data_IF_681592948797
#
_entry.id   IF_681592948797
#
_cell.length_a   1.000
_cell.length_b   1.000
_cell.length_c   1.000
_cell.angle_alpha   90.00
_cell.angle_beta   90.00
_cell.angle_gamma   90.00
#
_symmetry.space_group_name_H-M   'P 1'
#
loop_
_entity.id
_entity.type
_entity.pdbx_description
1 polymer ?
#
# COMPACT_ATOMS: atom_id res chain seq x y z
N UNK A 1 76.01 1.84 -12.83
CA UNK A 1 74.78 2.57 -12.15
C UNK A 1 73.63 2.51 -12.47
N UNK A 2 72.58 1.40 -11.45
CA UNK A 2 71.29 1.07 -11.64
C UNK A 2 70.11 2.18 -11.27
N UNK A 3 69.57 2.20 -12.70
CA UNK A 3 68.33 3.26 -12.69
C UNK A 3 67.55 2.81 -11.18
N UNK A 4 66.84 3.90 -10.76
CA UNK A 4 65.39 3.46 -9.90
C UNK A 4 64.66 3.07 -10.47
N UNK A 5 63.66 2.39 -10.74
CA UNK A 5 62.37 2.44 -11.19
C UNK A 5 61.59 2.51 -10.13
N UNK A 6 60.90 4.12 -10.31
CA UNK A 6 60.01 4.53 -8.99
C UNK A 6 58.59 4.16 -9.66
N UNK A 7 57.85 3.09 -9.38
CA UNK A 7 56.43 2.35 -9.16
C UNK A 7 55.38 3.27 -8.77
N UNK A 8 55.10 4.29 -9.73
CA UNK A 8 53.96 4.89 -8.68
C UNK A 8 52.31 4.54 -8.69
N UNK A 9 52.00 4.82 -7.19
CA UNK A 9 51.13 4.17 -6.44
C UNK A 9 49.82 4.43 -7.71
N UNK A 10 49.76 3.22 -7.53
CA UNK A 10 48.01 3.17 -8.17
C UNK A 10 46.86 3.85 -7.52
N UNK A 11 46.27 4.71 -7.39
CA UNK A 11 45.17 5.26 -6.84
C UNK A 11 44.35 4.36 -7.24
N UNK A 12 43.85 3.32 -6.84
CA UNK A 12 42.48 2.48 -6.92
C UNK A 12 41.22 3.24 -7.61
N UNK A 13 40.89 3.43 -8.69
CA UNK A 13 39.62 3.90 -9.50
C UNK A 13 38.34 3.72 -8.25
N UNK A 14 37.89 4.34 -7.93
CA UNK A 14 36.79 4.98 -7.38
C UNK A 14 35.73 3.72 -8.26
N UNK A 15 34.99 2.72 -7.16
CA UNK A 15 34.51 2.05 -7.71
C UNK A 15 33.05 1.98 -8.66
N UNK A 16 32.50 1.75 -10.11
CA UNK A 16 32.16 1.51 -10.98
C UNK A 16 31.34 0.75 -10.87
N UNK A 17 29.95 0.81 -10.42
CA UNK A 17 29.11 -0.15 -10.52
C UNK A 17 28.35 0.18 -11.86
N UNK A 18 28.53 -1.75 -12.60
CA UNK A 18 27.58 -1.64 -13.93
C UNK A 18 25.79 -2.09 -12.92
N UNK A 19 25.26 -1.59 -13.52
CA UNK A 19 23.81 -1.81 -13.33
C UNK A 19 23.35 -2.36 -15.23
N UNK A 20 22.89 -3.69 -15.57
CA UNK A 20 23.42 -4.01 -16.31
C UNK A 20 23.54 -4.17 -17.70
N UNK A 21 24.06 -4.89 -19.18
CA UNK A 21 24.78 -4.99 -19.58
C UNK A 21 25.70 -3.82 -20.76
N UNK A 22 24.65 -2.29 -20.23
CA UNK A 22 24.81 -1.47 -21.36
C UNK A 22 24.88 0.66 -20.48
N UNK A 23 24.72 0.10 -19.14
CA UNK A 23 24.55 1.83 -18.23
C UNK A 23 26.03 1.77 -17.05
N UNK A 24 26.73 2.54 -17.18
CA UNK A 24 27.65 2.95 -16.22
C UNK A 24 26.79 3.96 -15.08
N UNK A 25 26.24 3.56 -14.29
CA UNK A 25 25.77 4.80 -13.17
C UNK A 25 26.50 4.70 -11.98
N UNK A 26 26.80 6.47 -11.77
CA UNK A 26 27.60 6.58 -10.44
C UNK A 26 26.83 5.97 -9.55
N UNK A 27 28.57 5.71 -8.71
CA UNK A 27 28.10 5.12 -7.30
C UNK A 27 27.56 6.04 -6.36
N UNK A 28 27.04 7.69 -6.87
CA UNK A 28 26.58 8.71 -6.06
C UNK A 28 26.00 9.48 -7.33
N UNK A 29 24.99 10.08 -7.09
CA UNK A 29 24.49 10.92 -7.36
C UNK A 29 23.84 12.15 -6.70
N UNK A 30 22.85 12.86 -7.75
CA UNK A 30 22.55 14.22 -6.34
C UNK A 30 21.37 14.11 -6.24
N UNK A 31 21.04 12.72 -5.74
CA UNK A 31 19.50 12.35 -5.10
C UNK A 31 19.62 11.13 -4.25
N UNK A 32 21.33 10.50 -4.51
CA UNK A 32 20.91 9.17 -3.66
C UNK A 32 21.95 8.63 -3.48
N UNK A 33 22.26 7.65 -3.03
CA UNK A 33 23.32 6.36 -3.29
C UNK A 33 22.82 5.13 -3.58
N UNK A 34 22.95 4.18 -4.77
CA UNK A 34 23.13 2.85 -5.05
C UNK A 34 22.06 1.78 -3.62
N UNK A 35 22.36 2.63 -2.79
CA UNK A 35 21.99 1.72 -1.42
C UNK A 35 20.54 2.04 -1.90
N UNK A 36 20.16 3.78 -2.39
CA UNK A 36 18.56 3.57 -2.06
C UNK A 36 18.21 3.17 -3.45
N UNK A 37 18.69 2.37 -4.13
CA UNK A 37 18.00 1.91 -5.44
C UNK A 37 17.80 0.56 -5.60
N UNK A 38 18.70 0.14 -4.11
CA UNK A 38 18.70 -1.64 -4.21
C UNK A 38 17.66 -1.99 -3.15
N UNK A 39 17.85 -1.08 -2.00
CA UNK A 39 16.61 -1.27 -1.36
C UNK A 39 15.17 -0.76 -1.42
N UNK A 40 14.63 -1.56 -2.03
CA UNK A 40 12.93 -1.95 -1.82
C UNK A 40 12.37 -2.22 -0.39
N UNK A 41 12.90 -1.75 0.73
CA UNK A 41 12.69 -1.41 1.77
C UNK A 41 11.85 -0.31 1.55
N UNK A 42 10.49 -0.26 1.42
CA UNK A 42 9.47 0.88 1.62
C UNK A 42 9.71 0.88 2.86
N UNK A 43 10.83 1.95 3.11
CA UNK A 43 11.16 2.67 4.30
C UNK A 43 10.17 2.60 5.31
N UNK A 44 10.11 2.55 7.00
CA UNK A 44 8.63 2.70 8.03
C UNK A 44 9.26 4.08 8.01
N UNK A 45 9.84 4.96 7.50
CA UNK A 45 10.48 6.47 7.38
C UNK A 45 8.96 7.52 6.48
N UNK A 46 9.21 8.62 6.55
CA UNK A 46 8.48 9.63 5.57
C UNK A 46 10.10 9.81 4.94
N UNK A 47 9.48 9.60 3.46
CA UNK A 47 10.31 9.38 2.17
C UNK A 47 9.70 10.85 1.33
N UNK A 48 10.75 11.75 0.94
CA UNK A 48 10.74 12.38 0.20
C UNK A 48 10.53 12.40 -1.40
N UNK A 49 9.80 12.86 -1.74
CA UNK A 49 9.54 12.72 -3.64
C UNK A 49 9.90 14.23 -4.48
N UNK A 50 10.27 14.14 -5.69
CA UNK A 50 10.51 15.02 -6.21
C UNK A 50 9.73 15.10 -7.91
N UNK A 51 9.01 15.49 -7.59
CA UNK A 51 7.94 15.57 -9.03
C UNK A 51 8.67 16.12 -10.32
N UNK A 52 8.55 14.89 -11.20
CA UNK A 52 9.21 15.05 -12.45
C UNK A 52 8.29 15.19 -13.55
N UNK A 53 8.65 16.12 -14.78
CA UNK A 53 8.02 16.14 -15.96
C UNK A 53 6.97 15.07 -16.33
N UNK A 54 6.06 14.89 -16.38
CA UNK A 54 5.26 13.57 -16.47
C UNK A 54 4.43 12.70 -15.52
N UNK A 55 5.06 12.86 -14.45
CA UNK A 55 4.73 12.52 -13.40
C UNK A 55 3.18 12.67 -12.68
N UNK A 56 2.12 12.09 -12.50
CA UNK A 56 0.97 12.25 -11.97
C UNK A 56 0.91 12.11 -10.34
N UNK A 57 -0.03 12.54 -9.56
CA UNK A 57 0.04 11.94 -8.05
C UNK A 57 -0.72 10.96 -7.56
N UNK A 58 -1.57 10.06 -8.99
CA UNK A 58 -1.74 8.56 -9.01
C UNK A 58 -0.35 7.66 -9.57
N UNK A 59 0.38 8.37 -10.14
CA UNK A 59 1.19 7.22 -10.07
C UNK A 59 2.63 7.39 -9.44
N UNK A 60 2.62 8.50 -8.69
CA UNK A 60 3.51 8.79 -7.46
C UNK A 60 2.99 7.98 -5.90
N UNK A 61 1.48 8.17 -6.03
CA UNK A 61 1.04 7.30 -4.79
C UNK A 61 0.82 5.56 -5.29
N UNK A 62 0.78 5.11 -6.27
CA UNK A 62 0.97 3.93 -6.48
C UNK A 62 2.31 3.70 -6.18
N UNK A 63 3.28 4.29 -6.74
CA UNK A 63 4.50 4.17 -6.66
C UNK A 63 4.96 3.67 -4.86
N UNK A 64 4.37 4.69 -4.52
CA UNK A 64 5.12 4.47 -2.74
C UNK A 64 4.20 3.44 -1.87
N UNK A 65 3.15 3.26 -2.77
CA UNK A 65 2.25 1.93 -2.21
C UNK A 65 0.79 2.84 -0.80
N UNK A 66 0.70 4.36 -1.65
CA UNK A 66 0.26 5.22 -0.35
C UNK A 66 -1.46 5.85 -1.01
N UNK A 67 -2.44 6.03 -0.98
CA UNK A 67 -2.94 7.03 -1.31
C UNK A 67 -3.47 8.18 -1.81
N UNK A 68 -3.59 8.96 -2.92
CA UNK A 68 -3.70 10.01 -3.27
C UNK A 68 -3.67 10.77 -1.87
N UNK A 69 -5.03 10.87 -1.28
CA UNK A 69 -5.19 11.65 -0.29
C UNK A 69 -4.06 11.49 0.73
N UNK A 70 -3.75 11.11 1.40
CA UNK A 70 -2.41 10.84 2.22
C UNK A 70 -1.13 11.51 1.57
N UNK A 71 -0.66 11.86 0.34
CA UNK A 71 0.01 12.70 -0.07
C UNK A 71 -0.61 13.96 -0.31
N UNK A 72 -2.06 14.39 -0.45
CA UNK A 72 -2.31 15.74 -0.40
C UNK A 72 -2.75 16.03 0.82
N UNK A 73 -3.15 15.35 1.74
CA UNK A 73 -3.27 15.99 3.62
C UNK A 73 -1.46 16.18 3.63
N UNK A 74 -0.65 14.67 3.74
CA UNK A 74 0.87 15.17 4.29
C UNK A 74 1.66 16.62 3.50
N UNK A 75 0.92 16.76 2.71
CA UNK A 75 1.84 18.14 1.80
C UNK A 75 0.48 19.08 1.49
N UNK A 76 -0.38 19.47 2.00
CA UNK A 76 -1.27 20.62 2.46
C UNK A 76 -1.15 20.80 0.79
N UNK A 77 -1.71 20.14 0.21
CA UNK A 77 -2.24 20.36 -1.12
C UNK A 77 -3.90 20.77 -1.62
N UNK A 78 -4.24 21.68 -2.42
CA UNK A 78 -5.69 22.22 -2.04
C UNK A 78 -6.31 20.57 -2.55
N UNK A 79 -5.50 20.27 -4.35
CA UNK A 79 -6.33 19.23 -4.96
C UNK A 79 -5.36 18.16 -5.52
N UNK A 80 -5.76 17.04 -6.19
CA UNK A 80 -4.92 15.91 -6.68
C UNK A 80 -4.30 16.67 -7.89
N UNK A 81 -4.78 17.76 -8.12
CA UNK A 81 -4.16 18.63 -9.51
C UNK A 81 -2.64 20.03 -9.29
N UNK A 82 -2.96 19.95 -8.20
CA UNK A 82 -1.54 21.11 -7.66
C UNK A 82 -0.24 20.80 -7.37
N UNK A 83 0.25 19.77 -8.22
CA UNK A 83 1.46 18.87 -8.04
C UNK A 83 2.21 19.20 -9.55
N UNK A 84 3.28 19.79 -9.74
CA UNK A 84 3.92 20.68 -10.59
C UNK A 84 5.29 19.94 -10.74
N UNK A 85 6.23 19.54 -12.03
CA UNK A 85 7.66 19.48 -11.99
C UNK A 85 8.00 19.81 -10.84
N UNK A 86 8.98 19.81 -10.26
CA UNK A 86 9.56 19.98 -9.02
C UNK A 86 9.53 20.90 -7.93
N UNK A 87 7.96 20.16 -7.75
CA UNK A 87 7.43 20.58 -6.71
C UNK A 87 8.15 19.26 -5.67
N UNK A 88 8.53 19.32 -4.45
CA UNK A 88 8.62 18.34 -3.11
C UNK A 88 8.03 17.74 -2.39
N UNK A 89 7.58 16.81 -2.78
CA UNK A 89 6.27 15.77 -1.55
C UNK A 89 7.03 15.32 -0.46
N UNK A 90 5.86 15.02 0.73
CA UNK A 90 5.96 14.74 1.82
C UNK A 90 5.05 12.87 1.50
N UNK A 91 6.26 11.80 1.40
CA UNK A 91 5.75 11.03 1.21
C UNK A 91 5.19 9.90 2.43
N UNK A 92 4.02 9.60 3.06
CA UNK A 92 4.07 8.65 4.41
C UNK A 92 4.23 7.18 3.96
N UNK A 93 4.81 6.77 5.29
CA UNK A 93 5.37 5.03 4.76
C UNK A 93 3.96 4.22 4.65
N UNK A 94 2.29 5.00 5.16
CA UNK A 94 1.66 4.49 4.92
C UNK A 94 0.37 5.32 4.73
N UNK A 95 -0.90 4.75 3.83
CA UNK A 95 -1.94 5.62 4.14
C UNK A 95 -2.33 5.81 5.17
N UNK A 96 -2.62 6.93 4.89
CA UNK A 96 -2.90 7.65 6.60
C UNK A 96 -2.94 9.11 6.30
N UNK A 97 -2.57 9.53 7.93
CA UNK A 97 -2.33 10.98 7.82
C UNK A 97 -1.43 11.43 9.62
N UNK A 98 -0.45 11.85 9.44
CA UNK A 98 0.47 12.99 9.68
C UNK A 98 -0.15 13.89 10.91
N UNK A 99 -0.12 13.56 12.25
CA UNK A 99 -0.67 14.77 13.21
C UNK A 99 0.73 15.43 14.56
N UNK A 100 0.50 16.44 14.62
CA UNK A 100 1.39 16.92 16.08
C UNK A 100 -0.16 16.28 17.06
N UNK A 101 0.58 15.61 17.85
CA UNK A 101 -0.45 15.33 19.39
C UNK A 101 -0.57 17.13 20.18
N UNK A 102 -1.90 16.97 20.55
CA UNK A 102 -1.88 17.93 21.13
C UNK A 102 -2.33 17.49 23.04
N UNK A 103 -2.31 18.47 23.80
CA UNK A 103 -2.49 18.49 24.98
C UNK A 103 -4.13 17.97 25.23
N UNK A 104 -3.49 16.31 25.99
CA UNK A 104 -4.93 15.80 26.39
C UNK A 104 -5.75 14.90 25.15
N UNK A 105 -4.75 14.86 23.93
CA UNK A 105 -5.10 13.35 23.31
C UNK A 105 -4.93 12.35 23.80
N UNK A 106 -5.60 11.37 23.34
CA UNK A 106 -5.59 9.94 23.42
C UNK A 106 -5.10 9.23 22.16
N UNK A 107 -4.93 7.69 22.29
CA UNK A 107 -5.19 7.11 21.08
C UNK A 107 -6.18 6.75 20.62
N UNK A 108 -7.34 6.70 21.39
CA UNK A 108 -8.88 6.20 21.30
C UNK A 108 -9.17 7.79 20.43
N UNK A 109 -8.62 8.70 21.37
CA UNK A 109 -9.38 9.93 20.67
C UNK A 109 -8.98 10.02 19.37
N UNK A 110 -7.95 10.17 19.17
CA UNK A 110 -7.01 10.20 17.72
C UNK A 110 -8.09 9.00 16.76
N UNK A 111 -8.07 7.72 17.01
CA UNK A 111 -8.77 6.62 15.96
C UNK A 111 -10.05 7.37 16.28
N UNK A 112 -10.69 7.81 17.07
CA UNK A 112 -12.34 7.93 16.99
C UNK A 112 -12.11 9.15 15.79
N UNK A 113 -11.65 10.26 15.90
CA UNK A 113 -11.60 12.00 15.40
C UNK A 113 -11.23 11.27 14.26
N UNK A 114 -10.38 10.10 13.34
CA UNK A 114 -9.83 10.43 12.44
C UNK A 114 -10.33 9.29 11.42
N UNK A 115 -11.13 8.18 12.15
CA UNK A 115 -11.97 6.57 11.46
C UNK A 115 -10.83 5.62 11.82
N UNK A 116 -9.41 5.91 12.27
CA UNK A 116 -9.16 4.97 12.32
C UNK A 116 -9.24 3.85 13.86
N UNK A 117 -8.04 2.56 13.83
CA UNK A 117 -7.77 2.13 14.91
C UNK A 117 -6.58 2.26 16.09
N UNK A 118 -7.20 2.50 17.36
CA UNK A 118 -6.11 3.00 18.22
C UNK A 118 -5.17 1.66 18.29
N UNK A 119 -5.23 0.46 18.23
CA UNK A 119 -4.17 -0.61 18.48
C UNK A 119 -3.21 0.04 17.40
N UNK A 120 -3.92 -0.01 16.35
CA UNK A 120 -3.11 -0.10 14.77
C UNK A 120 -2.15 1.28 14.95
N UNK A 121 -2.41 2.34 15.76
CA UNK A 121 -1.92 3.72 15.69
C UNK A 121 -0.94 3.36 17.11
N UNK A 122 -1.11 2.81 17.66
CA UNK A 122 -0.13 2.75 18.79
C UNK A 122 0.97 1.72 17.79
N UNK A 123 0.62 0.44 17.55
CA UNK A 123 1.58 -0.59 16.79
C UNK A 123 2.34 -0.07 16.07
N UNK A 124 1.82 0.88 14.90
CA UNK A 124 2.76 1.48 13.53
C UNK A 124 3.79 2.89 13.97
N UNK A 125 3.28 3.30 15.34
CA UNK A 125 4.27 4.35 16.08
C UNK A 125 5.09 4.19 16.69
N UNK A 126 5.02 2.79 17.13
CA UNK A 126 5.90 1.72 18.62
C UNK A 126 5.41 2.41 20.01
N UNK A 127 4.09 2.70 20.22
CA UNK A 127 3.78 3.29 21.25
C UNK A 127 3.23 2.09 22.23
N UNK A 128 2.90 1.88 23.48
CA UNK A 128 2.47 1.19 24.14
C UNK A 128 0.75 1.82 24.21
N UNK A 129 0.05 1.39 24.15
CA UNK A 129 -1.40 1.55 24.09
C UNK A 129 -1.79 2.25 25.70
N UNK A 130 -0.91 1.87 26.59
CA UNK A 130 -1.81 2.44 27.97
C UNK A 130 -0.84 3.61 28.07
N UNK A 131 0.50 3.55 27.66
CA UNK A 131 1.08 5.54 27.57
C UNK A 131 0.22 6.27 27.46
N UNK A 132 0.76 7.54 27.85
CA UNK A 132 -0.50 8.40 27.77
C UNK A 132 0.92 9.14 26.21
N UNK A 133 0.00 10.09 24.84
CA UNK A 133 1.01 10.34 24.44
C UNK A 133 1.42 11.75 24.66
N UNK A 134 2.42 11.97 23.99
CA UNK A 134 3.37 13.37 24.34
C UNK A 134 2.58 14.28 23.69
N UNK A 135 2.44 15.57 24.41
CA UNK A 135 1.87 16.29 23.51
C UNK A 135 3.19 16.99 22.88
N UNK A 136 2.67 17.84 21.64
CA UNK A 136 3.78 18.42 20.67
C UNK A 136 4.77 17.20 19.82
N UNK A 137 4.75 15.42 20.03
CA UNK A 137 5.15 15.04 19.22
C UNK A 137 4.21 14.61 17.82
N UNK A 138 5.21 14.19 16.76
CA UNK A 138 4.41 13.77 15.86
C UNK A 138 4.22 12.49 15.52
N UNK A 139 2.55 11.74 15.26
CA UNK A 139 2.53 10.79 15.31
C UNK A 139 1.42 10.33 13.89
N UNK A 140 1.59 9.26 13.25
CA UNK A 140 0.86 8.81 11.92
C UNK A 140 0.10 8.05 12.06
N UNK A 141 -1.49 8.28 11.84
CA UNK A 141 -2.48 7.78 11.78
C UNK A 141 -2.55 6.55 10.42
N UNK A 142 -2.52 5.47 10.60
CA UNK A 142 -2.40 4.87 9.10
C UNK A 142 -4.27 4.74 9.30
N UNK A 143 -4.96 4.81 7.90
CA UNK A 143 -5.88 4.73 7.66
C UNK A 143 -6.75 6.10 7.95
N UNK A 144 -5.91 6.76 8.71
CA UNK A 144 -6.62 8.09 9.26
C UNK A 144 -7.15 8.83 8.26
N UNK A 145 -8.02 9.55 8.48
CA UNK A 145 -8.86 10.58 7.38
C UNK A 145 -9.45 12.14 7.76
N UNK A 146 -8.80 12.77 6.87
CA UNK A 146 -9.43 14.43 6.72
C UNK A 146 -11.32 14.63 6.87
N UNK A 147 -11.47 14.87 8.17
CA UNK A 147 -12.74 14.93 7.39
C UNK A 147 -13.16 15.83 6.49
N UNK A 148 -13.80 15.47 5.16
CA UNK A 148 -14.36 16.79 4.34
C UNK A 148 -14.00 17.90 5.25
N UNK A 149 -13.85 18.96 4.40
CA UNK A 149 -14.63 20.39 4.69
C UNK A 149 -16.44 20.50 4.40
N UNK A 150 -17.26 20.69 5.55
CA UNK A 150 -18.81 20.73 5.52
C UNK A 150 -19.01 21.77 4.28
N UNK A 151 -19.46 21.00 3.57
CA UNK A 151 -20.24 21.55 2.07
C UNK A 151 -20.95 22.77 2.88
N UNK A 152 -20.48 23.96 1.92
CA UNK A 152 -21.17 25.42 2.24
C UNK A 152 -22.34 25.48 1.72
N UNK A 153 -23.64 25.59 2.85
CA UNK A 153 -24.89 25.75 2.53
C UNK A 153 -25.31 26.53 1.15
N UNK A 154 -24.82 26.23 -0.08
CA UNK A 154 -25.54 26.86 -1.12
C UNK A 154 -26.43 26.27 -1.78
N UNK A 155 -28.03 26.13 -1.57
CA UNK A 155 -28.85 25.61 -1.40
C UNK A 155 -29.37 24.60 -3.24
N UNK A 156 -28.93 23.70 -3.44
CA UNK A 156 -29.38 23.01 -4.77
C UNK A 156 -29.99 21.59 -4.26
N UNK A 157 -31.46 21.07 -4.37
CA UNK A 157 -32.01 20.12 -4.63
C UNK A 157 -31.10 18.79 -3.40
N UNK A 158 -32.16 18.56 -2.63
CA UNK A 158 -32.11 16.91 -2.17
C UNK A 158 -32.30 15.75 -3.14
N UNK A 159 -31.42 15.24 -3.57
CA UNK A 159 -31.51 13.83 -3.84
C UNK A 159 -31.13 13.15 -2.69
N UNK A 160 -32.31 12.69 -2.01
CA UNK A 160 -32.76 11.39 -1.54
C UNK A 160 -32.14 10.19 -1.82
N UNK A 161 -31.01 9.44 -1.83
CA UNK A 161 -30.09 8.92 -2.31
C UNK A 161 -28.94 8.93 -1.91
N UNK A 162 -28.40 8.58 -0.28
CA UNK A 162 -27.29 8.59 0.04
C UNK A 162 -26.39 7.17 -0.19
N UNK A 163 -26.09 7.46 -1.50
CA UNK A 163 -24.83 6.99 -1.78
C UNK A 163 -23.70 7.90 -0.84
N UNK A 164 -22.93 7.24 0.36
CA UNK A 164 -21.51 8.25 0.70
C UNK A 164 -20.69 7.23 -0.39
N UNK A 165 -20.35 8.11 -0.85
CA UNK A 165 -19.23 8.14 -1.88
C UNK A 165 -17.79 7.88 -1.29
N UNK A 166 -17.97 6.55 -0.47
CA UNK A 166 -16.66 6.54 0.28
C UNK A 166 -15.44 6.15 -1.28
N UNK A 167 -14.85 7.19 -1.45
CA UNK A 167 -13.60 6.65 -2.26
C UNK A 167 -12.90 5.46 -2.37
N UNK A 168 -12.92 4.96 -1.08
CA UNK A 168 -12.52 3.88 -0.44
C UNK A 168 -13.05 2.44 -0.54
N UNK A 169 -14.47 2.54 -0.23
CA UNK A 169 -15.15 1.05 -0.41
C UNK A 169 -15.59 0.72 -2.15
N UNK A 170 -14.35 1.10 -2.75
CA UNK A 170 -14.50 0.76 -4.21
C UNK A 170 -15.79 0.39 -4.98
N UNK A 171 -17.22 1.12 -4.39
CA UNK A 171 -18.31 0.74 -5.42
C UNK A 171 -18.38 1.66 -6.93
N UNK A 172 -17.67 1.84 -7.02
CA UNK A 172 -17.52 3.33 -8.59
C UNK A 172 -16.22 2.77 -9.32
N UNK A 173 -16.43 1.42 -9.79
CA UNK A 173 -15.81 1.12 -10.80
C UNK A 173 -16.52 -0.01 -11.89
N UNK A 174 -15.66 -0.32 -12.95
CA UNK A 174 -16.12 -1.57 -13.84
C UNK A 174 -16.67 -2.63 -12.78
N UNK A 175 -17.77 -3.49 -13.52
CA UNK A 175 -18.01 -4.26 -12.76
C UNK A 175 -17.47 -5.71 -14.24
N UNK A 176 -16.20 -6.47 -13.64
CA UNK A 176 -15.86 -7.70 -14.63
C UNK A 176 -16.16 -9.05 -13.94
N UNK A 177 -16.94 -8.77 -14.01
CA UNK A 177 -17.93 -10.13 -13.99
C UNK A 177 -17.41 -11.19 -13.21
N UNK A 178 -16.68 -12.26 -14.07
CA UNK A 178 -16.06 -13.79 -14.42
C UNK A 178 -14.15 -13.24 -14.40
N UNK A 179 -14.19 -12.03 -14.56
CA UNK A 179 -12.75 -11.64 -14.94
C UNK A 179 -11.81 -12.07 -13.63
N UNK A 180 -12.24 -12.06 -12.26
CA UNK A 180 -11.13 -12.31 -11.30
C UNK A 180 -11.98 -14.03 -10.65
N UNK A 181 -10.89 -14.63 -10.66
CA UNK A 181 -11.13 -15.94 -9.79
C UNK A 181 -11.13 -16.02 -8.21
N UNK A 182 -11.55 -16.18 -7.25
CA UNK A 182 -11.09 -16.58 -5.88
C UNK A 182 -9.87 -16.66 -5.45
N UNK A 183 -9.22 -15.94 -4.83
CA UNK A 183 -7.88 -16.09 -4.18
C UNK A 183 -7.59 -17.81 -3.41
N UNK A 184 -8.91 -17.86 -2.46
CA UNK A 184 -8.98 -19.40 -2.03
C UNK A 184 -10.46 -19.65 -2.26
N UNK A 185 -10.30 -20.54 -3.10
CA UNK A 185 -11.84 -21.46 -3.39
C UNK A 185 -12.31 -22.03 -2.41
N UNK A 186 -13.69 -22.03 -2.42
CA UNK A 186 -13.97 -22.84 -0.95
C UNK A 186 -13.50 -21.97 0.38
N UNK A 187 -12.80 -21.26 0.61
CA UNK A 187 -12.96 -20.13 1.97
C UNK A 187 -14.00 -19.01 2.55
N UNK A 188 -13.96 -19.17 3.50
CA UNK A 188 -15.20 -18.58 4.03
C UNK A 188 -15.34 -17.02 4.35
N UNK A 189 -16.63 -16.14 3.71
CA UNK A 189 -16.35 -14.68 3.74
C UNK A 189 -16.69 -14.19 4.93
N UNK A 190 -15.84 -13.48 6.19
CA UNK A 190 -15.75 -13.10 7.51
C UNK A 190 -16.02 -12.17 7.38
N UNK A 191 -15.25 -11.09 6.53
CA UNK A 191 -15.58 -9.57 6.42
C UNK A 191 -16.13 -9.10 4.95
N UNK A 192 -17.45 -8.34 4.82
CA UNK A 192 -17.57 -7.72 3.62
C UNK A 192 -17.00 -6.37 3.03
N UNK A 193 -17.23 -5.60 2.53
CA UNK A 193 -16.27 -4.91 1.62
C UNK A 193 -16.17 -3.60 2.71
N UNK A 194 -14.47 -3.80 2.91
CA UNK A 194 -14.24 -2.76 3.71
C UNK A 194 -12.91 -2.36 3.29
N UNK A 195 -12.23 -1.24 3.69
CA UNK A 195 -10.84 -0.96 3.84
C UNK A 195 -10.48 0.02 2.13
N UNK A 196 -9.62 -0.93 1.47
CA UNK A 196 -9.19 -0.08 0.17
C UNK A 196 -10.31 -1.32 -0.74
N UNK A 197 -11.42 -1.50 -0.78
CA UNK A 197 -12.41 -2.68 -1.93
C UNK A 197 -12.08 -3.89 -1.93
N UNK A 198 -11.44 -4.15 -0.07
CA UNK A 198 -11.21 -5.69 0.49
C UNK A 198 -12.65 -6.38 0.78
N UNK A 199 -12.08 -7.37 0.68
CA UNK A 199 -13.17 -8.32 1.37
C UNK A 199 -11.97 -9.85 2.50
N UNK A 200 -12.72 -10.35 2.91
CA UNK A 200 -12.05 -11.11 4.37
C UNK A 200 -12.22 -12.32 3.96
N UNK A 201 -11.59 -13.39 3.53
CA UNK A 201 -11.63 -14.82 2.89
C UNK A 201 -10.87 -15.71 4.19
N UNK A 202 -11.54 -16.09 5.07
CA UNK A 202 -10.71 -17.15 5.77
C UNK A 202 -10.78 -18.60 5.44
N UNK A 203 -9.45 -18.85 5.26
CA UNK A 203 -9.26 -20.83 5.30
C UNK A 203 -8.03 -20.69 5.75
N UNK A 204 -7.72 -21.83 6.45
CA UNK A 204 -6.68 -22.80 7.25
C UNK A 204 -5.21 -22.03 6.67
N UNK A 205 -4.15 -21.73 7.68
CA UNK A 205 -2.70 -21.37 7.57
C UNK A 205 -2.10 -22.54 6.62
N UNK A 206 -1.70 -22.03 5.57
CA UNK A 206 -0.54 -22.46 4.66
C UNK A 206 -1.56 -23.07 3.42
N UNK A 207 -3.48 -22.77 3.33
CA UNK A 207 -4.05 -22.92 2.31
C UNK A 207 -3.22 -21.95 1.02
N UNK A 208 -3.00 -22.97 0.05
CA UNK A 208 -2.38 -22.49 -1.43
C UNK A 208 -3.48 -20.64 -1.40
N UNK A 209 -2.92 -19.58 -1.73
CA UNK A 209 -2.96 -18.18 -2.22
C UNK A 209 -3.26 -18.30 -3.89
N UNK A 210 -4.21 -18.28 -4.58
CA UNK A 210 -4.00 -17.99 -6.07
C UNK A 210 -3.71 -16.79 -6.70
N UNK A 211 -3.29 -16.21 -7.82
CA UNK A 211 -3.82 -15.16 -8.79
C UNK A 211 -4.79 -14.83 -9.24
N UNK A 212 -6.23 -14.09 -9.15
CA UNK A 212 -7.29 -14.12 -9.57
C UNK A 212 -7.71 -13.45 -10.99
N UNK A 213 -6.63 -12.67 -11.35
CA UNK A 213 -6.29 -12.82 -12.86
C UNK A 213 -4.64 -13.04 -13.59
N UNK A 214 -4.95 -13.13 -14.93
CA UNK A 214 -3.65 -12.82 -15.48
C UNK A 214 -2.65 -11.26 -14.81
N UNK A 215 -1.39 -10.89 -14.51
CA UNK A 215 -0.91 -10.09 -14.65
C UNK A 215 0.42 -10.18 -14.20
N UNK A 216 0.85 -9.14 -13.99
CA UNK A 216 2.19 -9.12 -13.20
C UNK A 216 2.40 -8.73 -11.97
N UNK A 217 3.34 -9.37 -11.15
CA UNK A 217 3.76 -8.77 -9.90
C UNK A 217 4.31 -7.49 -9.69
N UNK A 218 3.79 -6.97 -9.24
CA UNK A 218 4.34 -5.26 -8.88
C UNK A 218 4.81 -5.21 -7.75
N UNK A 219 4.74 -5.67 -6.46
CA UNK A 219 4.90 -5.96 -5.20
C UNK A 219 4.79 -7.18 -4.39
N UNK A 220 6.07 -7.62 -3.95
CA UNK A 220 5.93 -8.83 -3.32
C UNK A 220 6.81 -8.54 -1.51
N UNK A 221 5.83 -8.20 -0.78
CA UNK A 221 6.96 -8.07 0.64
C UNK A 221 6.78 -9.54 1.31
N UNK A 222 8.10 -10.27 1.41
CA UNK A 222 8.17 -11.37 2.64
C UNK A 222 9.21 -11.20 3.72
N UNK A 223 9.09 -9.70 4.13
CA UNK A 223 10.09 -9.71 5.36
C UNK A 223 9.39 -10.22 6.89
N UNK A 224 7.61 -10.01 7.06
CA UNK A 224 7.28 -10.35 8.47
C UNK A 224 7.34 -9.34 8.97
N UNK A 225 7.48 -8.03 8.58
CA UNK A 225 7.35 -6.81 8.56
C UNK A 225 5.83 -6.50 9.18
N UNK A 226 5.56 -5.19 9.83
CA UNK A 226 4.58 -4.80 9.78
C UNK A 226 3.46 -4.05 8.32
N UNK A 227 3.87 -3.64 7.18
CA UNK A 227 3.73 -3.00 6.32
C UNK A 227 2.27 -2.78 6.02
N UNK A 228 2.25 -1.62 6.87
CA UNK A 228 1.01 -1.12 6.74
C UNK A 228 -0.41 -1.74 7.34
N UNK A 229 0.14 -2.72 8.35
CA UNK A 229 -1.07 -3.93 8.59
C UNK A 229 -1.08 -4.85 7.90
N UNK A 230 -1.12 -4.89 6.42
CA UNK A 230 -1.12 -5.96 5.12
C UNK A 230 -0.41 -7.12 6.05
N UNK A 231 1.20 -6.73 6.30
CA UNK A 231 1.83 -8.12 6.92
C UNK A 231 2.75 -8.70 5.70
N UNK A 232 2.96 -9.71 5.19
CA UNK A 232 3.51 -10.00 3.71
C UNK A 232 2.18 -9.96 2.86
N UNK A 233 2.32 -9.90 1.93
CA UNK A 233 1.65 -9.14 0.95
C UNK A 233 2.46 -9.52 -0.07
N UNK A 234 1.12 -9.75 -1.40
CA UNK A 234 1.71 -9.48 -2.64
C UNK A 234 0.52 -8.43 -3.67
N UNK A 235 1.25 -7.93 -4.42
CA UNK A 235 0.15 -7.16 -5.51
C UNK A 235 0.64 -7.34 -6.91
N UNK A 236 -0.76 -7.77 -7.77
CA UNK A 236 -0.42 -8.06 -9.39
C UNK A 236 -1.69 -7.27 -10.24
N UNK A 237 -0.29 -6.61 -10.67
CA UNK A 237 -0.89 -4.96 -12.06
C UNK A 237 -1.61 -6.31 -13.10
N UNK A 238 -2.33 -6.16 -13.73
CA UNK A 238 -3.47 -7.01 -15.41
C UNK A 238 -3.41 -6.28 -16.13
N UNK A 239 -2.64 -4.81 -16.14
CA UNK A 239 -2.80 -4.48 -17.46
C UNK A 239 -3.77 -3.64 -17.93
N UNK A 240 -5.14 -3.92 -17.50
CA UNK A 240 -6.31 -3.19 -17.84
C UNK A 240 -6.81 -1.67 -17.36
N UNK A 241 -5.51 -1.67 -16.20
CA UNK A 241 -5.90 -0.07 -15.15
C UNK A 241 -6.47 -1.29 -13.63
N UNK A 242 -6.77 -2.25 -13.57
CA UNK A 242 -6.91 -2.93 -12.72
C UNK A 242 -5.89 -3.60 -11.17
N UNK A 243 -5.34 -3.87 -10.47
CA UNK A 243 -4.66 -4.73 -9.23
C UNK A 243 -5.12 -4.91 -8.34
N UNK A 244 -4.99 -6.40 -7.98
CA UNK A 244 -5.04 -7.20 -6.86
C UNK A 244 -3.93 -7.50 -5.88
N UNK A 245 -4.50 -7.02 -4.51
CA UNK A 245 -3.40 -7.14 -3.47
C UNK A 245 -4.21 -8.54 -2.48
N UNK A 246 -3.24 -9.19 -2.47
CA UNK A 246 -3.45 -10.48 -0.94
C UNK A 246 -2.54 -10.30 0.02
N UNK A 247 -3.12 -9.98 1.11
CA UNK A 247 -2.23 -9.67 2.56
C UNK A 247 -2.27 -11.23 3.51
N UNK A 248 -1.94 -10.47 4.54
CA UNK A 248 -1.62 -11.35 5.71
C UNK A 248 -1.57 -12.18 5.13
N UNK A 249 -0.20 -13.18 4.18
CA UNK A 249 0.02 -14.33 3.77
C UNK A 249 1.51 -15.02 4.91
N UNK A 250 1.38 -16.34 4.97
CA UNK A 250 2.89 -16.67 5.33
C UNK A 250 3.86 -16.23 5.02
N UNK A 251 4.34 -16.78 3.93
CA UNK A 251 4.69 -16.02 2.89
C UNK A 251 4.40 -15.73 1.33
N UNK A 252 5.21 -15.09 0.56
CA UNK A 252 5.01 -14.99 -1.05
C UNK A 252 6.01 -15.80 -1.52
N UNK A 253 5.44 -16.66 -3.11
CA UNK A 253 6.51 -17.54 -3.56
C UNK A 253 6.75 -16.95 -4.86
N UNK A 254 6.23 -15.57 -5.21
CA UNK A 254 6.62 -15.09 -6.46
C UNK A 254 7.34 -13.75 -5.63
N UNK A 255 7.95 -13.25 -7.05
CA UNK A 255 8.66 -11.95 -6.52
C UNK A 255 8.29 -10.72 -7.87
N UNK A 256 9.01 -9.50 -7.40
CA UNK A 256 8.26 -8.32 -8.24
C UNK A 256 9.18 -8.67 -9.98
N UNK A 257 8.35 -8.05 -11.29
CA UNK A 257 8.63 -8.49 -12.28
C UNK A 257 7.63 -9.68 -12.85
N UNK A 258 7.60 -10.53 -12.01
CA UNK A 258 7.23 -12.09 -12.09
C UNK A 258 5.60 -11.69 -13.01
N UNK A 259 5.78 -12.80 -14.41
CA UNK A 259 4.44 -12.93 -14.90
C UNK A 259 3.47 -14.23 -13.85
N UNK A 260 2.14 -13.43 -13.73
CA UNK A 260 1.82 -14.78 -13.34
C UNK A 260 0.15 -15.48 -13.99
N UNK A 261 -0.34 -16.59 -14.20
CA UNK A 261 -1.28 -16.58 -14.87
C UNK A 261 -2.50 -16.76 -13.31
N UNK A 262 -3.94 -16.36 -14.30
CA UNK A 262 -4.71 -17.05 -13.25
C UNK A 262 -4.96 -18.29 -13.02
N UNK A 263 -5.22 -18.42 -11.38
CA UNK A 263 -5.29 -19.92 -11.10
C UNK A 263 -3.78 -20.05 -10.15
N UNK A 264 -2.39 -18.90 -11.01
CA UNK A 264 -1.69 -19.65 -10.44
C UNK A 264 -1.56 -19.47 -9.03
N UNK A 265 -0.59 -20.60 -7.88
CA UNK A 265 -0.44 -20.06 -6.53
C UNK A 265 0.61 -18.92 -6.23
N UNK A 266 0.55 -18.12 -5.76
CA UNK A 266 1.33 -16.89 -5.44
C UNK A 266 1.68 -16.93 -4.32
N UNK A 267 1.22 -17.48 -3.23
CA UNK A 267 2.01 -17.51 -1.48
C UNK A 267 0.67 -18.80 -0.92
N UNK A 268 0.94 -18.30 0.65
CA UNK A 268 0.15 -19.19 1.26
C UNK A 268 -0.44 -18.11 2.36
N UNK A 269 -2.06 -19.00 2.86
CA UNK A 269 -2.78 -18.25 4.09
C UNK A 269 -1.83 -18.11 5.46
N UNK A 270 -1.95 -16.71 5.95
CA UNK A 270 -1.00 -16.80 7.31
C UNK A 270 -1.84 -15.62 7.84
N UNK A 271 -0.88 -15.06 8.78
CA UNK A 271 -1.37 -14.46 10.06
C UNK A 271 -0.66 -13.23 10.25
N UNK A 272 0.07 -12.73 9.47
CA UNK A 272 1.27 -11.52 9.05
C UNK A 272 0.31 -10.43 9.07
N UNK A 273 1.01 -9.16 9.95
CA UNK A 273 0.13 -8.24 10.10
C UNK A 273 -0.75 -8.27 11.04
N UNK A 274 -1.96 -7.35 10.65
CA UNK A 274 -2.81 -7.02 11.86
C UNK A 274 -4.22 -8.19 11.07
N UNK A 275 -4.17 -9.25 11.92
CA UNK A 275 -5.14 -10.30 11.70
C UNK A 275 -5.66 -10.57 13.24
N UNK A 276 -6.87 -11.05 12.97
CA UNK A 276 -7.17 -11.57 14.67
C UNK A 276 -7.39 -13.13 13.88
N UNK A 277 -7.39 -13.29 12.92
CA UNK A 277 -7.29 -15.26 12.38
C UNK A 277 -6.82 -14.99 11.29
N UNK A 278 -6.77 -16.42 11.02
CA UNK A 278 -6.05 -17.11 9.57
C UNK A 278 -7.16 -16.75 8.58
N UNK A 279 -6.83 -16.17 7.34
CA UNK A 279 -7.68 -15.31 6.25
C UNK A 279 -6.75 -14.63 5.51
N UNK A 280 -7.13 -14.32 4.10
CA UNK A 280 -7.08 -13.30 2.99
C UNK A 280 -7.65 -12.02 2.84
N UNK A 281 -7.04 -11.09 3.24
CA UNK A 281 -7.57 -9.80 2.79
C UNK A 281 -7.54 -9.56 1.20
N UNK A 282 -8.33 -9.72 0.69
CA UNK A 282 -8.27 -9.61 -0.96
C UNK A 282 -9.16 -8.10 -1.36
N UNK A 283 -7.98 -7.14 -2.14
CA UNK A 283 -8.56 -6.04 -2.58
C UNK A 283 -8.36 -6.34 -4.09
N UNK A 284 -9.52 -5.69 -4.99
CA UNK A 284 -9.74 -5.46 -5.93
C UNK A 284 -9.27 -3.92 -6.26
N UNK A 285 -8.35 -2.97 -6.70
CA UNK A 285 -8.22 -2.23 -6.93
C UNK A 285 -9.16 -1.30 -8.30
N UNK A 286 -9.09 -0.55 -8.98
CA UNK A 286 -9.72 0.17 -10.00
C UNK A 286 -10.58 -0.39 -10.69
N UNK A 287 -11.32 -1.70 -9.96
CA UNK A 287 -12.62 -2.30 -10.31
C UNK A 287 -13.85 -2.48 -8.92
N UNK A 288 -14.64 -2.97 -9.22
CA UNK A 288 -15.64 -3.49 -8.02
C UNK A 288 -15.39 -5.33 -7.96
N UNK A 289 -15.41 -5.21 -6.42
CA UNK A 289 -14.77 -6.40 -6.02
C UNK A 289 -16.33 -6.85 -5.74
N UNK A 290 -16.24 -7.80 -6.95
CA UNK A 290 -17.08 -9.23 -7.12
C UNK A 290 -17.83 -9.86 -5.77
N UNK A 291 -16.77 -10.07 -5.08
CA UNK A 291 -17.00 -11.45 -3.90
C UNK A 291 -17.50 -10.05 -2.80
N UNK A 292 -17.46 -8.78 -2.79
CA UNK A 292 -18.28 -8.14 -1.93
C UNK A 292 -19.83 -7.62 -2.36
N UNK A 293 -20.10 -8.15 -4.18
CA UNK A 293 -21.11 -7.69 -4.69
C UNK A 293 -22.02 -9.34 -4.47
N UNK A 294 -21.66 -10.16 -4.48
CA UNK A 294 -22.00 -11.39 -4.80
C UNK A 294 -22.24 -12.38 -4.02
N UNK A 295 -21.70 -12.17 -2.83
CA UNK A 295 -21.55 -12.69 -1.41
C UNK A 295 -21.57 -12.31 -0.13
N UNK A 296 -22.69 -12.83 0.77
CA UNK A 296 -22.75 -12.44 2.36
C UNK A 296 -21.95 -13.46 2.90
N UNK A 297 -21.18 -12.28 4.44
CA UNK A 297 -20.57 -12.81 5.20
C UNK A 297 -21.13 -14.34 5.71
N UNK A 298 -20.56 -15.23 5.96
CA UNK A 298 -20.61 -16.67 6.27
C UNK A 298 -21.17 -17.33 4.90
N UNK A 299 -20.84 -16.80 3.90
CA UNK A 299 -21.03 -17.74 2.61
C UNK A 299 -19.75 -18.38 2.39
N UNK A 300 -19.76 -19.48 1.65
CA UNK A 300 -18.18 -19.82 0.48
C UNK A 300 -17.82 -19.22 -0.20
N UNK A 301 -16.97 -19.12 -0.65
CA UNK A 301 -16.33 -18.59 -1.90
C UNK A 301 -16.10 -19.44 -3.09
N UNK A 302 -16.82 -19.50 -4.02
CA UNK A 302 -16.46 -20.15 -5.58
C UNK A 302 -15.66 -20.02 -5.81
N UNK A 303 -15.63 -20.17 -7.11
CA UNK A 303 -14.14 -19.65 -8.09
C UNK A 303 -14.68 -17.78 -8.60
N UNK A 304 -15.79 -17.48 -8.52
CA UNK A 304 -16.38 -16.47 -9.43
C UNK A 304 -17.38 -15.52 -9.18
N UNK A 305 -17.37 -16.17 -7.68
CA UNK A 305 -18.65 -15.53 -5.97
C UNK A 305 -19.20 -16.78 -5.50
N UNK A 306 -20.32 -16.18 -4.89
CA UNK A 306 -20.33 -17.42 -4.26
C UNK A 306 -22.01 -18.00 -5.10
N UNK A 307 -22.02 -18.94 -4.54
CA UNK A 307 -23.35 -20.17 -4.65
C UNK A 307 -24.46 -19.86 -4.12
#
# INVERSE_FOLDING_TARGET
MAAMNVNPASALPSQIALSGDSALVPASGPGGTLADVSGTTQSDRISVYVVRPGDTLSEIATMYGVSMNTIVWANNLASTRDVHPGDTLIILPVSGIERTVAKGDTLASLAKKYGADANEIAQFNGLDPAAPLVAGSSIIIPGGELAAPAPVSGGHAIITGRAIYEPYLGGSGPAYGSYYESPVPGGLLTQGLHGWNAVDIAAAKGTPIHAAADGTVIIAKNNGAWNGGYGNYVVVDHGNGTQTLYAHMSHAIVTPGQSVSQGQVIGYVGMTGMTTGAHVHFEIRGAKNMFAATCSVGERVGLFGCN
#
